data_IF_161148653323
#
_entry.id   IF_161148653323
#
_cell.length_a   1.000
_cell.length_b   1.000
_cell.length_c   1.000
_cell.angle_alpha   90.00
_cell.angle_beta   90.00
_cell.angle_gamma   90.00
#
_symmetry.space_group_name_H-M   'P 1'
#
loop_
_entity.id
_entity.type
_entity.pdbx_description
1 polymer ?
#
# COMPACT_ATOMS: atom_id res chain seq x y z
N UNK A 1 26.20 20.32 -5.76
CA UNK A 1 24.80 20.13 -6.50
C UNK A 1 24.35 18.45 -6.29
N UNK A 2 23.43 18.39 -5.55
CA UNK A 2 22.83 16.97 -5.84
C UNK A 2 21.74 16.86 -6.71
N UNK A 3 22.18 15.37 -7.38
CA UNK A 3 21.53 14.90 -8.76
C UNK A 3 19.85 15.17 -9.18
N UNK A 4 19.18 14.59 -7.61
CA UNK A 4 17.95 14.64 -7.62
C UNK A 4 17.30 15.60 -7.03
N UNK A 5 18.25 17.16 -6.87
CA UNK A 5 17.67 18.04 -6.30
C UNK A 5 17.85 18.69 -8.02
N UNK A 6 18.42 18.68 -8.87
CA UNK A 6 19.04 18.93 -10.10
C UNK A 6 17.53 18.60 -10.88
N UNK A 7 17.34 17.34 -11.10
CA UNK A 7 16.26 16.12 -11.87
C UNK A 7 14.83 16.71 -10.92
N UNK A 8 14.71 16.80 -9.94
CA UNK A 8 13.27 16.50 -9.71
C UNK A 8 12.68 17.43 -8.57
N UNK A 9 13.64 18.28 -8.18
CA UNK A 9 13.13 19.38 -7.14
C UNK A 9 13.95 20.70 -7.41
N UNK A 10 14.56 21.17 -8.68
CA UNK A 10 14.79 22.44 -9.53
C UNK A 10 13.72 22.54 -10.04
N UNK A 11 13.09 22.73 -10.75
CA UNK A 11 11.57 23.07 -11.36
C UNK A 11 10.89 23.09 -10.96
N UNK A 12 9.70 23.84 -10.94
CA UNK A 12 8.14 23.22 -10.14
C UNK A 12 7.63 22.88 -10.64
N UNK A 13 7.66 22.84 -12.23
CA UNK A 13 6.83 21.77 -13.31
C UNK A 13 7.69 20.07 -13.06
N UNK A 14 8.72 20.06 -12.90
CA UNK A 14 9.50 18.32 -12.54
C UNK A 14 9.02 18.46 -11.66
N UNK A 15 8.69 19.41 -10.26
CA UNK A 15 8.44 18.78 -8.88
C UNK A 15 7.20 18.71 -8.11
N UNK A 16 6.00 19.19 -9.62
CA UNK A 16 4.64 18.85 -9.23
C UNK A 16 4.59 17.48 -9.83
N UNK A 17 5.08 17.36 -11.02
CA UNK A 17 5.18 15.94 -11.32
C UNK A 17 5.95 14.95 -10.58
N UNK A 18 6.86 14.87 -10.15
CA UNK A 18 7.49 14.14 -9.46
C UNK A 18 5.99 13.90 -8.23
N UNK A 19 5.81 14.54 -7.56
CA UNK A 19 4.49 14.65 -6.06
C UNK A 19 3.62 14.07 -7.14
N UNK A 20 3.09 13.97 -7.94
CA UNK A 20 1.95 13.65 -8.53
C UNK A 20 2.20 12.03 -8.48
N UNK A 21 3.28 11.61 -9.04
CA UNK A 21 4.29 9.86 -9.63
C UNK A 21 4.44 9.87 -8.33
N UNK A 22 4.83 10.12 -7.41
CA UNK A 22 4.93 9.83 -5.68
C UNK A 22 3.71 9.80 -5.21
N UNK A 23 3.17 10.56 -5.08
CA UNK A 23 1.65 9.96 -4.46
C UNK A 23 1.33 9.03 -4.48
N UNK A 24 0.26 8.46 -6.14
CA UNK A 24 -0.05 7.26 -6.67
C UNK A 24 0.77 6.58 -6.32
N UNK A 25 2.18 5.91 -6.49
CA UNK A 25 2.73 4.90 -6.07
C UNK A 25 2.54 4.50 -4.54
N UNK A 26 2.92 5.49 -3.43
CA UNK A 26 2.77 5.78 -2.12
C UNK A 26 1.60 4.96 -1.69
N UNK A 27 0.52 5.49 -2.14
CA UNK A 27 -0.89 5.02 -2.04
C UNK A 27 -0.78 3.63 -2.15
N UNK A 28 -0.36 3.20 -2.89
CA UNK A 28 -0.41 1.74 -3.35
C UNK A 28 0.14 0.29 -2.30
N UNK A 29 1.56 1.04 -2.25
CA UNK A 29 2.72 0.65 -0.96
C UNK A 29 2.15 0.95 0.38
N UNK A 30 1.49 1.84 0.63
CA UNK A 30 1.17 2.41 2.02
C UNK A 30 -0.05 1.21 2.18
N UNK A 31 -1.37 1.14 1.02
CA UNK A 31 -2.38 0.49 1.70
C UNK A 31 -1.98 -0.79 2.07
N UNK A 32 -1.17 -1.73 1.08
CA UNK A 32 -0.93 -2.85 1.17
C UNK A 32 0.21 -3.15 2.09
N UNK A 33 1.08 -2.27 2.24
CA UNK A 33 1.55 -2.35 3.64
C UNK A 33 0.95 -2.43 5.17
N UNK A 34 -0.21 -1.12 4.85
CA UNK A 34 -0.93 -1.42 5.94
C UNK A 34 -1.83 -2.37 6.15
N UNK A 35 -2.43 -2.92 5.33
CA UNK A 35 -3.09 -4.05 5.40
C UNK A 35 -2.32 -5.28 5.79
N UNK A 36 -1.26 -5.59 5.04
CA UNK A 36 -0.32 -6.29 5.80
C UNK A 36 -0.13 -6.52 7.05
N UNK A 37 0.09 -5.58 7.76
CA UNK A 37 0.96 -4.90 8.82
C UNK A 37 -0.20 -5.40 9.93
N UNK A 38 -1.79 -5.07 9.58
CA UNK A 38 -2.87 -4.77 10.78
C UNK A 38 -3.30 -6.43 10.84
N UNK A 39 -3.25 -7.02 9.38
CA UNK A 39 -3.24 -8.37 9.65
C UNK A 39 -2.42 -9.43 9.95
N UNK A 40 -1.02 -9.25 10.45
CA UNK A 40 -0.62 -9.83 11.36
C UNK A 40 -0.53 -9.47 12.84
N UNK A 41 -0.91 -8.41 12.94
CA UNK A 41 -1.09 -7.73 14.43
C UNK A 41 -2.41 -8.39 15.26
N UNK A 42 -3.14 -8.65 13.76
CA UNK A 42 -4.52 -9.57 13.91
C UNK A 42 -4.73 -11.15 13.91
N UNK A 43 -3.42 -11.34 13.70
CA UNK A 43 -3.65 -12.69 13.14
C UNK A 43 -4.67 -13.54 14.27
N UNK A 44 -5.17 -14.58 12.78
CA UNK A 44 -6.27 -15.73 13.88
C UNK A 44 -7.39 -14.76 14.81
N UNK A 45 -7.68 -13.39 14.80
CA UNK A 45 -8.84 -12.65 15.18
C UNK A 45 -10.00 -12.35 13.92
N UNK A 46 -8.80 -11.85 12.90
CA UNK A 46 -10.04 -11.01 11.64
C UNK A 46 -10.79 -12.12 10.98
N UNK A 47 -11.87 -11.85 10.30
CA UNK A 47 -12.65 -12.56 9.53
C UNK A 47 -12.47 -13.45 9.39
N UNK A 48 -11.69 -13.13 8.00
CA UNK A 48 -11.02 -13.88 6.70
C UNK A 48 -9.90 -14.92 7.80
N UNK A 49 -9.05 -15.08 8.95
CA UNK A 49 -8.66 -16.19 9.39
C UNK A 49 -9.62 -16.86 9.79
N UNK A 50 -10.39 -16.96 10.42
CA UNK A 50 -12.05 -18.28 11.01
C UNK A 50 -12.65 -18.27 10.10
N UNK A 51 -13.14 -17.69 8.94
CA UNK A 51 -14.10 -17.71 8.06
C UNK A 51 -14.26 -19.38 7.60
N UNK A 52 -13.42 -20.28 7.59
CA UNK A 52 -12.84 -21.69 7.15
C UNK A 52 -13.73 -22.29 8.32
N UNK A 53 -14.01 -21.91 9.30
CA UNK A 53 -14.86 -22.68 10.69
C UNK A 53 -16.13 -22.21 10.53
N UNK A 54 -16.95 -21.56 9.52
CA UNK A 54 -18.44 -21.30 9.70
C UNK A 54 -19.10 -21.42 8.43
N UNK A 55 -18.22 -21.60 7.30
CA UNK A 55 -18.43 -22.05 5.94
C UNK A 55 -18.50 -23.51 6.01
N UNK A 56 -20.03 -23.79 5.70
CA UNK A 56 -19.83 -25.46 5.09
C UNK A 56 -19.60 -25.04 3.70
N UNK A 57 -18.36 -26.62 3.24
CA UNK A 57 -18.40 -26.75 1.97
C UNK A 57 -19.58 -27.09 1.76
N UNK A 58 -20.24 -25.95 0.55
CA UNK A 58 -21.24 -26.45 -0.64
C UNK A 58 -20.31 -27.37 -1.67
N UNK A 59 -20.70 -28.28 -1.42
CA UNK A 59 -20.28 -29.75 -2.42
C UNK A 59 -20.90 -29.79 -3.36
N UNK A 60 -20.69 -28.85 -4.46
CA UNK A 60 -21.46 -29.58 -5.56
C UNK A 60 -20.20 -29.34 -6.86
#
# INVERSE_FOLDING_TARGET
MSLVYNLFLRKTSAFAVTVMVGAVLFERVFDQGGDALFEELNRGKLWKHIKHNYEKKDDE
#
